data_IF_597185727139
#
_entry.id   IF_597185727139
#
_cell.length_a   1.000
_cell.length_b   1.000
_cell.length_c   1.000
_cell.angle_alpha   90.00
_cell.angle_beta   90.00
_cell.angle_gamma   90.00
#
_symmetry.space_group_name_H-M   'P 1'
#
loop_
_entity.id
_entity.type
_entity.pdbx_description
1 polymer ?
#
# COMPACT_ATOMS: atom_id res chain seq x y z
N UNK A 1 0.90 20.05 -3.31
CA UNK A 1 0.00 19.54 -1.97
C UNK A 1 -1.15 19.28 -2.85
N UNK A 2 -2.05 19.62 -3.34
CA UNK A 2 -3.74 18.89 -3.79
C UNK A 2 -3.36 18.08 -4.53
N UNK A 3 -2.31 17.49 -5.31
CA UNK A 3 -2.12 16.27 -6.26
C UNK A 3 -2.23 14.91 -5.45
N UNK A 4 -1.26 14.92 -4.72
CA UNK A 4 -1.33 13.84 -3.91
C UNK A 4 -2.57 13.15 -2.79
N UNK A 5 -3.07 14.44 -2.31
CA UNK A 5 -4.07 14.37 -2.02
C UNK A 5 -5.28 13.68 -2.65
N UNK A 6 -5.29 13.76 -4.01
CA UNK A 6 -6.53 13.40 -4.56
C UNK A 6 -6.09 11.73 -5.22
N UNK A 7 -4.93 11.78 -5.29
CA UNK A 7 -4.22 9.94 -5.92
C UNK A 7 -4.45 9.54 -4.73
N UNK A 8 -4.66 9.88 -3.65
CA UNK A 8 -4.38 8.99 -1.99
C UNK A 8 -5.95 8.71 -2.29
N UNK A 9 -7.34 9.69 -2.48
CA UNK A 9 -8.85 9.43 -2.24
C UNK A 9 -8.88 8.65 -3.64
N UNK A 10 -8.27 8.94 -4.64
CA UNK A 10 -8.59 7.62 -6.02
C UNK A 10 -8.05 5.88 -5.66
N UNK A 11 -6.94 5.93 -4.53
CA UNK A 11 -6.68 4.95 -4.05
C UNK A 11 -7.27 4.29 -3.29
N UNK A 12 -8.17 4.96 -2.19
CA UNK A 12 -9.06 4.67 -1.37
C UNK A 12 -10.61 4.38 -2.18
N UNK A 13 -10.75 4.95 -2.86
CA UNK A 13 -12.05 4.91 -3.39
C UNK A 13 -12.10 3.12 -4.24
N UNK A 14 -10.65 3.46 -4.90
CA UNK A 14 -10.72 1.82 -5.24
C UNK A 14 -10.07 0.74 -4.50
N UNK A 15 -10.30 1.06 -3.22
CA UNK A 15 -10.51 -0.35 -2.37
C UNK A 15 -11.43 -1.49 -2.63
N UNK A 16 -11.77 -2.31 -2.96
CA UNK A 16 -12.66 -3.55 -2.35
C UNK A 16 -12.55 -3.73 -1.12
N UNK A 17 -13.89 -4.30 -0.33
CA UNK A 17 -14.53 -4.57 0.36
C UNK A 17 -13.73 -5.86 1.34
N UNK A 18 -13.07 -6.19 0.48
CA UNK A 18 -12.30 -7.63 1.22
C UNK A 18 -10.90 -6.89 1.55
N UNK A 19 -10.96 -5.03 1.57
CA UNK A 19 -9.76 -4.96 1.87
C UNK A 19 -7.98 -5.00 0.60
N UNK A 20 -6.75 -4.19 1.45
CA UNK A 20 -5.92 -4.33 0.35
C UNK A 20 -4.93 -3.97 1.56
N UNK A 21 -3.38 -4.56 0.99
CA UNK A 21 -2.72 -4.22 1.54
C UNK A 21 -1.64 -2.91 0.72
N UNK A 22 -1.65 -2.10 1.76
CA UNK A 22 -0.84 -0.86 1.11
C UNK A 22 0.51 -0.65 1.72
N UNK A 23 0.92 -0.70 0.19
CA UNK A 23 2.85 -0.35 0.62
C UNK A 23 2.98 1.29 0.61
N UNK A 24 3.77 1.61 1.76
CA UNK A 24 4.07 3.18 1.97
C UNK A 24 5.65 3.33 2.25
N UNK A 25 6.12 4.54 1.94
CA UNK A 25 7.84 4.91 2.39
C UNK A 25 7.65 5.29 3.75
N UNK A 26 6.42 5.28 4.53
CA UNK A 26 6.05 6.46 5.62
C UNK A 26 5.22 5.95 6.89
N UNK A 27 5.09 5.79 8.14
CA UNK A 27 4.38 5.17 8.95
C UNK A 27 3.54 6.21 9.32
N UNK A 28 3.70 7.69 8.71
CA UNK A 28 2.76 8.74 9.55
C UNK A 28 1.41 8.68 7.72
N UNK A 29 2.30 7.98 6.67
CA UNK A 29 0.87 8.32 5.45
C UNK A 29 0.46 6.91 5.92
N UNK A 30 0.97 5.74 6.04
CA UNK A 30 0.06 4.58 6.38
C UNK A 30 -0.86 5.06 7.82
N UNK A 31 -0.57 5.76 8.44
CA UNK A 31 -1.55 6.11 9.58
C UNK A 31 -2.46 7.11 8.82
N UNK A 32 -2.15 8.12 7.85
CA UNK A 32 -3.38 8.79 7.52
C UNK A 32 -4.01 8.14 6.44
N UNK A 33 -3.34 7.50 6.05
CA UNK A 33 -4.29 6.23 4.91
C UNK A 33 -5.47 5.78 5.86
N UNK A 34 -4.90 4.75 6.33
CA UNK A 34 -5.87 3.98 7.49
C UNK A 34 -7.44 5.18 8.36
N UNK A 35 -6.95 6.22 7.98
CA UNK A 35 -7.44 6.98 9.32
C UNK A 35 -8.64 7.62 7.42
N UNK A 36 -8.40 7.87 6.34
CA UNK A 36 -8.68 8.55 5.13
C UNK A 36 -9.75 7.25 4.87
N UNK A 37 -9.96 5.67 4.87
CA UNK A 37 -10.49 4.86 4.83
C UNK A 37 -11.35 4.56 5.49
N UNK A 38 -10.74 4.92 6.73
CA UNK A 38 -12.01 4.92 7.76
C UNK A 38 -13.13 5.85 7.57
N UNK A 39 -12.78 6.77 7.25
CA UNK A 39 -14.01 7.87 7.49
C UNK A 39 -14.74 7.95 5.75
N UNK A 40 -13.97 7.28 4.56
CA UNK A 40 -14.47 7.22 3.21
C UNK A 40 -15.01 6.07 3.23
N UNK A 41 -14.39 5.00 3.57
CA UNK A 41 -15.04 3.22 3.23
C UNK A 41 -15.85 3.09 4.79
N UNK A 42 -15.41 3.38 6.04
CA UNK A 42 -15.70 2.50 6.91
C UNK A 42 -14.87 1.87 8.02
N UNK A 43 -15.43 1.83 9.15
CA UNK A 43 -14.78 0.70 9.83
C UNK A 43 -14.18 -0.54 9.25
N UNK A 44 -15.43 -1.34 8.84
CA UNK A 44 -15.14 -2.67 8.45
C UNK A 44 -14.00 -2.98 7.09
N UNK A 45 -13.92 -2.13 6.39
CA UNK A 45 -13.15 -1.63 5.05
C UNK A 45 -11.64 -1.18 5.65
N UNK A 46 -11.86 -0.64 6.60
CA UNK A 46 -10.18 -0.19 7.11
C UNK A 46 -9.77 -1.48 8.10
N UNK A 47 -10.13 -2.46 9.02
CA UNK A 47 -10.36 -2.86 9.55
C UNK A 47 -9.35 -4.01 8.55
N UNK A 48 -10.18 -4.29 7.56
CA UNK A 48 -9.47 -5.67 6.50
C UNK A 48 -8.24 -5.05 5.77
N UNK A 49 -8.23 -3.60 5.62
CA UNK A 49 -6.98 -3.04 5.20
C UNK A 49 -5.70 -2.84 6.01
N UNK A 50 -4.72 -3.32 5.49
CA UNK A 50 -3.09 -3.46 5.91
C UNK A 50 -2.25 -2.19 5.39
N UNK A 51 -1.27 -1.69 6.25
CA UNK A 51 -0.79 -0.73 5.73
C UNK A 51 0.82 -1.26 6.18
N UNK A 52 1.84 -1.37 4.92
CA UNK A 52 3.19 -1.67 5.72
C UNK A 52 4.08 -0.95 5.16
N UNK A 53 4.97 -0.20 6.00
CA UNK A 53 5.94 0.03 5.97
C UNK A 53 6.83 -0.23 5.05
N UNK A 54 8.00 0.62 4.38
CA UNK A 54 8.80 0.09 3.50
C UNK A 54 9.44 0.97 3.45
N UNK A 55 11.39 1.04 3.90
CA UNK A 55 12.05 1.52 3.77
C UNK A 55 13.52 0.88 3.51
N UNK A 56 13.25 0.04 4.11
CA UNK A 56 15.24 -0.62 4.03
C UNK A 56 14.73 -2.06 3.40
N UNK A 57 16.32 -2.55 2.78
CA UNK A 57 15.66 -3.95 2.17
C UNK A 57 15.28 -5.24 2.84
N UNK A 58 15.53 -4.86 4.19
CA UNK A 58 14.88 -5.92 5.07
C UNK A 58 13.55 -6.02 5.50
N UNK A 59 12.77 -4.60 5.58
CA UNK A 59 11.33 -4.61 5.05
C UNK A 59 10.80 -5.68 4.41
N UNK A 60 11.44 -5.40 3.14
CA UNK A 60 11.05 -6.06 1.68
C UNK A 60 10.48 -8.05 2.12
N UNK A 61 11.20 -8.37 3.85
CA UNK A 61 10.49 -9.55 3.93
C UNK A 61 8.98 -9.43 4.59
N UNK A 62 8.35 -8.35 4.75
CA UNK A 62 6.80 -7.88 5.54
C UNK A 62 6.50 -8.33 4.12
N UNK A 63 6.98 -8.54 2.79
CA UNK A 63 5.80 -8.65 1.56
C UNK A 63 5.81 -10.04 1.28
N UNK A 64 6.29 -10.62 2.12
CA UNK A 64 6.60 -12.41 1.58
C UNK A 64 5.58 -13.44 2.57
N UNK A 65 5.03 -14.02 1.57
CA UNK A 65 3.65 -14.61 1.97
C UNK A 65 1.78 -13.50 2.22
N UNK A 66 2.69 -12.18 1.80
CA UNK A 66 1.05 -11.78 1.28
C UNK A 66 0.44 -12.01 0.36
N UNK A 67 -0.69 -12.47 0.22
CA UNK A 67 -1.93 -12.32 -0.42
C UNK A 67 -3.19 -11.88 -0.76
N UNK A 68 -3.47 -11.21 -1.49
CA UNK A 68 -5.10 -10.75 -1.81
C UNK A 68 -4.07 -9.38 -2.51
N UNK A 69 -5.32 -8.45 -2.58
CA UNK A 69 -4.93 -7.03 -3.49
C UNK A 69 -4.08 -6.46 -2.75
N UNK A 70 -2.99 -6.23 -3.29
CA UNK A 70 -1.73 -4.78 -2.86
C UNK A 70 -0.89 -3.61 -4.09
N UNK A 71 -1.16 -2.77 -3.13
CA UNK A 71 -1.50 -1.04 -4.03
C UNK A 71 0.15 -0.85 -2.98
N UNK A 72 0.81 -0.32 -4.03
CA UNK A 72 1.87 0.56 -3.78
C UNK A 72 1.41 2.00 -3.77
N UNK A 73 1.38 2.73 -3.04
CA UNK A 73 1.19 4.11 -2.39
C UNK A 73 1.98 5.15 -3.54
N UNK A 74 1.68 6.04 -3.88
CA UNK A 74 2.64 7.21 -4.71
C UNK A 74 3.77 7.67 -3.65
N UNK A 75 3.72 7.78 -2.69
CA UNK A 75 4.80 8.28 -1.53
C UNK A 75 6.17 7.42 -1.64
N UNK A 76 5.43 5.56 -1.59
CA UNK A 76 6.91 4.90 -2.13
C UNK A 76 7.31 5.22 -3.25
N UNK A 77 6.68 5.40 -4.25
CA UNK A 77 7.16 5.75 -5.53
C UNK A 77 7.97 6.78 -5.81
N UNK A 78 7.71 7.91 -5.19
CA UNK A 78 8.02 9.12 -5.29
C UNK A 78 8.93 9.84 -3.78
N UNK A 79 9.03 8.32 -3.11
CA UNK A 79 9.52 9.00 -1.85
C UNK A 79 11.42 8.43 -2.16
N UNK A 80 12.36 9.25 -0.96
CA UNK A 80 13.45 9.05 -1.10
C UNK A 80 13.95 7.42 -0.12
N UNK A 81 13.25 6.84 -1.33
CA UNK A 81 13.64 5.00 -1.26
C UNK A 81 14.74 4.67 -2.11
N UNK A 82 15.69 3.88 -1.77
CA UNK A 82 16.48 3.65 -2.28
C UNK A 82 16.00 2.68 -3.44
N UNK A 83 16.44 3.02 -4.61
CA UNK A 83 16.45 2.63 -6.37
C UNK A 83 15.80 0.81 -5.82
N UNK A 84 17.34 0.06 -5.31
CA UNK A 84 17.28 -1.14 -5.00
C UNK A 84 16.33 -2.05 -4.36
N UNK A 85 15.79 -1.37 -3.57
CA UNK A 85 14.78 -1.47 -2.83
C UNK A 85 13.01 -1.11 -3.22
N UNK A 86 13.09 0.05 -3.98
CA UNK A 86 12.01 -0.21 -4.98
C UNK A 86 11.88 -1.33 -6.05
N UNK A 87 12.71 -1.43 -6.47
CA UNK A 87 12.50 -2.64 -7.28
C UNK A 87 12.73 -4.09 -6.57
N UNK A 88 12.94 -4.52 -5.31
CA UNK A 88 12.86 -5.50 -4.99
C UNK A 88 11.24 -5.71 -4.38
N UNK A 89 10.36 -4.38 -4.04
CA UNK A 89 9.21 -4.35 -3.56
C UNK A 89 7.99 -4.59 -4.85
N UNK A 90 8.62 -3.83 -6.26
CA UNK A 90 7.79 -4.28 -7.67
C UNK A 90 8.08 -5.67 -7.42
N UNK A 91 9.11 -6.49 -7.39
CA UNK A 91 9.02 -7.81 -7.79
C UNK A 91 8.39 -8.17 -7.24
N UNK A 92 8.00 -8.02 -5.64
CA UNK A 92 7.61 -9.62 -4.95
C UNK A 92 6.20 -8.75 -4.99
N UNK A 93 5.79 -7.01 -5.38
CA UNK A 93 4.53 -7.20 -5.62
C UNK A 93 3.53 -7.67 -6.79
N UNK A 94 4.87 -7.97 -7.89
CA UNK A 94 4.29 -8.71 -9.33
C UNK A 94 3.82 -10.20 -9.19
N UNK A 95 4.68 -10.66 -8.02
CA UNK A 95 4.65 -11.83 -8.01
C UNK A 95 3.48 -12.25 -7.04
N UNK A 96 2.46 -11.46 -5.74
CA UNK A 96 1.82 -11.29 -5.25
C UNK A 96 0.42 -11.13 -6.49
N UNK A 97 0.54 -10.48 -7.30
CA UNK A 97 -0.23 -10.37 -7.97
C UNK A 97 -0.87 -11.21 -9.30
N UNK A 98 0.28 -11.95 -9.56
CA UNK A 98 0.31 -13.07 -10.35
C UNK A 98 -0.26 -14.36 -9.92
N UNK A 99 -0.37 -14.33 -8.54
CA UNK A 99 -1.01 -15.32 -7.60
C UNK A 99 -2.65 -14.88 -7.27
N UNK A 100 -3.29 -13.99 -7.75
CA UNK A 100 -4.42 -13.85 -7.53
C UNK A 100 -5.28 -14.13 -8.59
N UNK A 101 -6.12 -14.92 -8.45
CA UNK A 101 -7.09 -15.92 -9.20
C UNK A 101 -8.03 -14.39 -10.07
N UNK A 102 -7.85 -14.34 -11.60
CA UNK A 102 -8.94 -13.42 -12.11
C UNK A 102 -9.95 -13.61 -11.92
#
# INVERSE_FOLDING_TARGET
MGEQMDRAKQLIDGLTDEGATIIVARSDIGRWLKQGIFERRGKLVADCCRTITVQHRSDVIKLSGLGGHVVIDDSFTNGNIRPEVKALVEREVAVIRAKQPA
#
